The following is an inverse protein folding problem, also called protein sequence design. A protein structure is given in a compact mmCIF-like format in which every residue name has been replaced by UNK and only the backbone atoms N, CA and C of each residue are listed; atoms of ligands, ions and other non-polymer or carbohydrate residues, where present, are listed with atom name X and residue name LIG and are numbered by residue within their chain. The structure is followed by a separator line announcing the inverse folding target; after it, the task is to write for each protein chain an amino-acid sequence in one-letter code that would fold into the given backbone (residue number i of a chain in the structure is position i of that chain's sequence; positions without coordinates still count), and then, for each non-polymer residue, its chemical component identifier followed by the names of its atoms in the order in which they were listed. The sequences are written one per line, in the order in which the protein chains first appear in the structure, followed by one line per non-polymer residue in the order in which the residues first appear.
data_IF_288057976361
#
_entry.id   IF_288057976361
#
_cell.length_a   1.000
_cell.length_b   1.000
_cell.length_c   1.000
_cell.angle_alpha   90.00
_cell.angle_beta   90.00
_cell.angle_gamma   90.00
#
_symmetry.space_group_name_H-M   'P 1'
#
loop_
_entity.id
_entity.type
_entity.pdbx_description
1 polymer ?
#
# COMPACT_ATOMS: atom_id res chain seq x y z
N UNK A 1 -38.01 -58.69 -40.01
CA UNK A 1 -39.31 -59.02 -39.18
C UNK A 1 -40.20 -57.72 -38.82
N UNK A 2 -40.71 -56.68 -39.24
CA UNK A 2 -42.09 -56.77 -39.23
C UNK A 2 -42.34 -56.80 -37.65
N UNK A 3 -43.16 -55.56 -37.20
CA UNK A 3 -44.18 -54.59 -37.53
C UNK A 3 -44.60 -53.37 -36.54
N UNK A 4 -45.01 -52.19 -36.65
CA UNK A 4 -45.90 -52.04 -36.68
C UNK A 4 -46.36 -50.57 -35.66
N UNK A 5 -46.30 -49.45 -36.11
CA UNK A 5 -46.76 -48.09 -35.68
C UNK A 5 -48.29 -48.37 -34.90
N UNK A 6 -48.65 -48.04 -33.86
CA UNK A 6 -49.99 -47.17 -33.60
C UNK A 6 -50.07 -46.21 -33.35
N UNK A 7 -50.22 -45.08 -33.50
CA UNK A 7 -50.95 -43.79 -33.13
C UNK A 7 -52.44 -43.91 -32.49
N UNK A 8 -52.52 -43.03 -31.76
CA UNK A 8 -53.78 -43.28 -30.94
C UNK A 8 -53.59 -41.51 -30.00
N UNK A 9 -53.85 -40.73 -30.74
CA UNK A 9 -55.13 -39.20 -30.20
C UNK A 9 -56.49 -39.78 -29.98
N UNK A 10 -56.62 -39.60 -28.66
CA UNK A 10 -57.66 -38.27 -28.95
C UNK A 10 -57.83 -37.18 -27.49
N UNK A 11 -58.40 -35.81 -27.94
CA UNK A 11 -59.46 -35.10 -26.90
C UNK A 11 -59.00 -34.43 -25.81
N UNK A 12 -58.78 -33.13 -26.30
CA UNK A 12 -58.90 -31.73 -25.48
C UNK A 12 -60.32 -32.09 -24.50
N UNK A 13 -59.92 -31.55 -23.13
CA UNK A 13 -60.97 -30.66 -22.49
C UNK A 13 -60.23 -29.51 -21.83
N UNK A 14 -60.48 -28.39 -22.50
CA UNK A 14 -60.30 -27.10 -21.88
C UNK A 14 -60.61 -26.84 -20.41
N UNK A 15 -59.69 -26.43 -19.63
CA UNK A 15 -60.34 -26.27 -18.16
C UNK A 15 -59.32 -24.76 -18.03
N UNK A 16 -60.08 -24.09 -18.14
CA UNK A 16 -59.67 -22.55 -17.41
C UNK A 16 -59.56 -22.09 -16.22
N UNK A 17 -58.66 -22.64 -15.58
CA UNK A 17 -57.87 -21.96 -13.79
C UNK A 17 -57.26 -20.85 -13.93
N UNK A 18 -58.09 -20.30 -13.50
CA UNK A 18 -57.50 -18.46 -12.98
C UNK A 18 -56.56 -18.70 -12.02
N UNK A 19 -55.42 -18.06 -12.57
CA UNK A 19 -54.20 -17.71 -11.83
C UNK A 19 -54.09 -16.46 -11.30
N UNK A 20 -54.13 -16.28 -9.92
CA UNK A 20 -54.35 -14.96 -8.98
C UNK A 20 -53.18 -15.04 -9.23
N UNK A 21 -52.51 -13.60 -9.60
CA UNK A 21 -51.41 -12.99 -9.48
C UNK A 21 -51.56 -12.12 -8.10
N UNK A 22 -50.50 -13.13 -7.04
CA UNK A 22 -50.04 -12.96 -5.88
C UNK A 22 -49.27 -11.54 -6.04
N UNK A 23 -49.17 -10.11 -6.40
CA UNK A 23 -48.69 -9.66 -6.27
C UNK A 23 -47.50 -9.64 -4.36
N UNK A 24 -46.28 -10.45 -4.10
CA UNK A 24 -45.95 -10.51 -3.41
C UNK A 24 -45.17 -8.86 -3.47
N UNK A 25 -45.36 -8.03 -2.77
CA UNK A 25 -44.64 -7.35 -1.78
C UNK A 25 -43.89 -7.62 -1.41
N UNK A 26 -42.40 -7.47 -2.03
CA UNK A 26 -41.14 -7.79 -1.20
C UNK A 26 -40.78 -6.10 -0.03
N UNK A 27 -41.32 -6.88 0.96
CA UNK A 27 -41.14 -5.93 1.98
C UNK A 27 -39.43 -6.09 2.24
N UNK A 28 -38.51 -4.96 1.19
CA UNK A 28 -37.16 -4.65 1.99
C UNK A 28 -37.34 -4.27 2.95
N UNK A 29 -36.67 -4.81 4.14
CA UNK A 29 -36.38 -4.60 5.32
C UNK A 29 -35.20 -3.61 5.29
N UNK A 30 -35.58 -2.57 5.30
CA UNK A 30 -34.40 -1.51 5.32
C UNK A 30 -33.47 -1.61 6.58
N UNK A 31 -32.75 -2.57 5.82
CA UNK A 31 -31.65 -2.06 6.90
C UNK A 31 -31.05 -1.22 7.76
N UNK A 32 -31.00 -0.61 8.68
CA UNK A 32 -30.18 0.27 9.39
C UNK A 32 -29.16 0.62 9.14
N UNK A 33 -28.76 1.47 7.88
CA UNK A 33 -27.18 1.58 8.03
C UNK A 33 -26.02 1.62 9.28
N UNK A 34 -25.12 1.11 9.16
CA UNK A 34 -24.24 0.89 10.38
C UNK A 34 -23.41 2.18 9.73
N UNK A 35 -22.55 2.15 11.03
CA UNK A 35 -22.08 3.50 11.15
C UNK A 35 -20.64 3.31 10.06
N UNK A 36 -20.33 4.33 8.88
CA UNK A 36 -19.57 4.39 8.25
C UNK A 36 -18.68 5.60 8.18
N UNK A 37 -17.18 5.01 7.89
CA UNK A 37 -16.81 6.26 7.10
C UNK A 37 -15.94 6.63 6.10
N UNK A 38 -15.54 8.25 5.53
CA UNK A 38 -15.15 7.95 4.68
C UNK A 38 -14.34 9.58 4.42
N UNK A 39 -13.89 9.89 2.90
CA UNK A 39 -14.07 11.56 2.69
C UNK A 39 -15.25 12.28 2.26
N UNK A 40 -15.28 13.31 2.69
CA UNK A 40 -16.44 14.43 2.37
C UNK A 40 -15.86 14.73 0.87
N UNK A 41 -16.64 14.62 -0.38
CA UNK A 41 -16.55 14.83 -1.72
C UNK A 41 -16.96 15.78 -2.51
N UNK A 42 -18.31 16.32 -1.38
CA UNK A 42 -18.90 17.52 -1.86
C UNK A 42 -19.73 18.06 -0.90
N UNK A 43 -20.25 19.21 -0.51
CA UNK A 43 -21.23 20.30 0.99
C UNK A 43 -21.93 20.61 -0.34
N UNK A 44 -23.49 20.41 -0.17
CA UNK A 44 -24.91 20.89 -0.93
C UNK A 44 -26.08 21.21 0.42
N UNK A 45 -25.92 22.48 0.69
CA UNK A 45 -26.91 22.93 1.46
C UNK A 45 -26.42 21.95 2.65
N UNK A 46 -27.53 21.42 3.24
CA UNK A 46 -27.09 20.57 4.56
C UNK A 46 -26.60 19.15 4.52
N UNK A 47 -26.44 19.01 3.22
CA UNK A 47 -26.01 17.54 2.10
C UNK A 47 -24.68 16.94 2.12
N UNK A 48 -24.16 15.90 2.37
CA UNK A 48 -22.42 15.66 2.47
C UNK A 48 -22.77 14.94 1.46
N UNK A 49 -21.84 14.60 0.43
CA UNK A 49 -21.68 13.44 0.00
C UNK A 49 -20.31 12.63 0.14
N UNK A 50 -20.64 11.37 0.86
CA UNK A 50 -19.60 10.86 1.57
C UNK A 50 -18.85 9.83 0.48
N UNK A 51 -17.78 9.49 0.37
CA UNK A 51 -16.64 8.46 -0.52
C UNK A 51 -16.16 8.25 0.32
N UNK A 52 -16.97 6.17 0.45
CA UNK A 52 -15.83 5.67 1.68
C UNK A 52 -14.82 4.81 1.11
N UNK A 53 -14.30 4.04 1.77
CA UNK A 53 -12.69 3.39 1.52
C UNK A 53 -13.13 2.64 0.70
N UNK A 54 -14.08 1.68 0.80
CA UNK A 54 -14.44 0.90 0.10
C UNK A 54 -15.43 1.05 -1.25
N UNK A 55 -14.73 2.42 -2.04
CA UNK A 55 -16.08 2.39 -2.92
C UNK A 55 -17.16 3.42 -3.20
N UNK A 56 -18.09 3.36 -1.73
CA UNK A 56 -19.46 3.57 -1.77
C UNK A 56 -19.34 5.18 -1.28
N UNK A 57 -20.36 5.48 -2.62
CA UNK A 57 -20.87 6.98 -2.27
C UNK A 57 -22.51 6.79 -1.60
N UNK A 58 -22.48 7.61 -0.52
CA UNK A 58 -23.45 8.19 0.68
C UNK A 58 -23.62 9.70 0.02
N UNK A 59 -24.89 10.24 0.42
CA UNK A 59 -25.72 11.17 0.27
C UNK A 59 -26.12 11.28 1.67
N UNK A 60 -25.49 12.28 2.54
CA UNK A 60 -25.72 12.10 3.71
C UNK A 60 -26.21 13.74 4.23
N UNK A 61 -27.64 13.52 4.54
CA UNK A 61 -28.35 14.65 5.19
C UNK A 61 -28.00 14.37 6.87
N UNK A 62 -27.76 15.66 6.78
CA UNK A 62 -27.12 16.24 8.49
C UNK A 62 -28.23 17.43 9.16
N UNK A 63 -28.79 16.83 9.43
CA UNK A 63 -30.13 18.03 10.33
C UNK A 63 -29.50 18.86 11.63
N UNK A 64 -30.04 19.71 11.83
CA UNK A 64 -29.42 21.06 12.71
C UNK A 64 -29.47 20.28 13.86
N UNK A 65 -29.88 19.39 14.40
CA UNK A 65 -29.51 18.53 15.58
C UNK A 65 -28.53 17.23 16.06
N UNK A 66 -28.29 17.42 14.49
CA UNK A 66 -26.93 16.38 14.90
C UNK A 66 -25.74 17.10 15.36
N UNK A 67 -25.38 15.91 15.94
CA UNK A 67 -23.92 15.95 16.48
C UNK A 67 -23.07 15.99 16.03
N UNK A 68 -22.48 17.39 15.80
CA UNK A 68 -20.81 17.17 14.78
C UNK A 68 -20.02 17.34 15.51
N UNK A 69 -19.04 16.95 15.84
CA UNK A 69 -17.73 16.58 16.23
C UNK A 69 -16.65 16.72 15.21
N UNK A 70 -15.81 17.39 16.17
CA UNK A 70 -14.21 17.28 15.28
C UNK A 70 -13.43 16.58 16.74
N UNK A 71 -12.39 15.80 15.74
CA UNK A 71 -11.54 14.74 16.73
C UNK A 71 -9.85 15.19 16.12
N UNK A 72 -8.67 15.12 16.83
CA UNK A 72 -7.41 14.88 16.39
C UNK A 72 -7.11 13.65 15.70
N UNK A 73 -6.41 13.49 14.65
CA UNK A 73 -6.06 12.34 13.80
C UNK A 73 -5.22 11.41 15.13
N UNK A 74 -5.64 10.33 15.18
CA UNK A 74 -5.21 9.22 15.75
C UNK A 74 -6.04 9.28 17.28
N UNK A 75 -7.03 9.96 17.61
CA UNK A 75 -7.55 9.76 18.53
C UNK A 75 -8.22 8.97 19.20
N UNK A 76 -8.01 8.08 20.15
CA UNK A 76 -8.84 6.03 20.39
C UNK A 76 -10.57 6.61 20.89
N UNK A 77 -10.74 7.75 21.44
CA UNK A 77 -12.36 8.04 21.83
C UNK A 77 -12.55 9.27 21.45
N UNK A 78 -13.60 9.64 22.04
CA UNK A 78 -14.32 11.06 21.63
C UNK A 78 -14.38 11.67 22.92
N UNK A 79 -13.61 12.14 23.79
CA UNK A 79 -13.19 12.67 25.00
C UNK A 79 -12.62 13.88 25.28
N UNK A 80 -11.84 14.28 24.02
CA UNK A 80 -11.30 15.42 23.37
C UNK A 80 -12.01 15.69 22.34
N UNK A 81 -13.30 15.07 21.77
CA UNK A 81 -13.61 15.55 20.85
C UNK A 81 -14.68 17.65 20.94
N UNK A 82 -14.26 18.06 19.73
CA UNK A 82 -14.35 19.69 20.00
C UNK A 82 -16.11 19.60 19.25
N UNK A 83 -17.17 20.21 19.81
CA UNK A 83 -18.04 20.54 19.00
C UNK A 83 -17.80 21.35 17.99
N UNK A 84 -18.51 21.04 16.93
CA UNK A 84 -18.49 22.08 15.50
C UNK A 84 -19.19 22.35 15.28
N UNK A 85 -19.56 23.82 14.09
CA UNK A 85 -20.92 23.71 13.17
C UNK A 85 -20.86 23.42 11.80
N UNK A 86 -21.97 23.13 11.05
CA UNK A 86 -21.48 22.31 9.19
C UNK A 86 -20.80 23.31 8.86
N UNK A 87 -20.62 24.97 9.24
CA UNK A 87 -19.97 25.40 8.38
C UNK A 87 -18.09 25.17 8.36
N UNK A 88 -17.92 24.42 9.58
CA UNK A 88 -16.73 24.13 9.65
C UNK A 88 -16.50 22.90 8.88
N UNK A 89 -17.02 22.09 8.43
CA UNK A 89 -16.88 20.82 7.44
C UNK A 89 -16.54 21.04 5.99
N UNK A 90 -15.47 20.70 5.81
CA UNK A 90 -14.94 20.83 4.49
C UNK A 90 -14.77 19.73 3.27
N UNK A 91 -14.88 20.44 2.13
CA UNK A 91 -14.64 18.61 1.26
C UNK A 91 -12.83 18.45 1.53
N UNK A 92 -13.19 17.31 0.96
CA UNK A 92 -11.60 16.32 2.01
C UNK A 92 -11.06 16.13 3.29
N UNK A 93 -12.28 16.63 4.18
CA UNK A 93 -12.33 15.98 5.62
C UNK A 93 -12.80 14.76 5.61
N UNK A 94 -12.10 14.07 6.35
CA UNK A 94 -12.28 12.66 6.92
C UNK A 94 -13.76 12.62 7.92
N UNK A 95 -15.12 12.14 7.40
CA UNK A 95 -16.14 11.62 8.19
C UNK A 95 -16.16 10.18 8.69
N UNK A 96 -16.43 10.14 9.63
CA UNK A 96 -16.94 9.40 10.35
C UNK A 96 -18.91 9.53 10.67
N UNK A 97 -19.31 8.69 9.88
CA UNK A 97 -21.05 9.15 9.91
C UNK A 97 -21.49 7.94 11.09
N UNK A 98 -22.75 8.19 11.95
CA UNK A 98 -23.56 7.22 12.60
C UNK A 98 -24.76 8.08 12.11
N UNK A 99 -25.41 6.91 11.08
CA UNK A 99 -27.04 7.10 10.79
C UNK A 99 -28.09 7.11 11.81
N UNK A 100 -29.25 7.66 11.81
CA UNK A 100 -29.78 7.61 12.74
C UNK A 100 -31.01 6.83 12.37
N UNK A 101 -31.10 5.03 13.24
CA UNK A 101 -31.84 4.16 12.83
C UNK A 101 -33.47 4.69 12.74
N UNK A 102 -34.05 5.83 12.82
CA UNK A 102 -35.16 6.01 12.43
C UNK A 102 -34.73 6.80 11.34
N UNK A 103 -34.20 7.44 10.36
CA UNK A 103 -34.16 8.10 9.17
C UNK A 103 -34.60 6.70 8.22
N UNK A 104 -35.42 7.92 7.27
CA UNK A 104 -36.03 6.93 6.16
C UNK A 104 -35.61 8.27 4.96
N UNK A 105 -35.70 7.39 3.75
CA UNK A 105 -35.04 7.89 2.36
C UNK A 105 -34.18 7.99 1.89
N UNK A 106 -34.26 8.31 0.81
CA UNK A 106 -32.86 7.91 -0.42
C UNK A 106 -31.40 8.23 0.38
N UNK A 107 -31.41 9.57 1.08
CA UNK A 107 -30.43 10.13 1.76
C UNK A 107 -30.33 8.91 3.13
N UNK A 108 -28.86 8.94 3.56
CA UNK A 108 -28.53 8.56 4.82
C UNK A 108 -28.91 9.91 6.00
N UNK A 109 -29.69 10.12 6.86
CA UNK A 109 -29.84 10.71 8.40
C UNK A 109 -28.52 10.93 9.04
N UNK A 110 -27.74 11.75 9.27
CA UNK A 110 -26.88 11.77 10.47
C UNK A 110 -27.53 11.80 11.38
N UNK A 111 -27.14 10.80 12.36
CA UNK A 111 -27.31 11.07 14.36
C UNK A 111 -26.17 11.89 14.77
N UNK A 112 -24.45 11.21 14.13
CA UNK A 112 -23.50 12.36 14.40
C UNK A 112 -22.86 12.32 13.07
N UNK A 113 -22.08 13.59 13.27
CA UNK A 113 -20.83 13.34 12.12
C UNK A 113 -19.41 13.50 13.00
N UNK A 114 -18.59 12.81 13.12
CA UNK A 114 -17.08 12.88 13.56
C UNK A 114 -16.05 13.70 12.53
N UNK A 115 -15.53 14.43 12.39
CA UNK A 115 -14.85 15.18 11.39
C UNK A 115 -13.57 14.99 12.51
N UNK A 116 -12.31 14.95 10.63
CA UNK A 116 -11.05 14.98 10.93
C UNK A 116 -10.76 16.02 9.66
N UNK A 117 -10.04 17.01 10.68
CA UNK A 117 -9.63 18.14 9.37
C UNK A 117 -8.30 17.42 8.33
N UNK A 118 -8.69 17.63 6.85
CA UNK A 118 -7.79 17.16 6.12
C UNK A 118 -6.46 17.71 6.30
N UNK A 119 -6.22 19.13 6.97
CA UNK A 119 -5.32 19.80 6.88
C UNK A 119 -4.31 19.46 7.91
N UNK A 120 -4.96 18.41 9.51
CA UNK A 120 -4.66 17.79 10.87
C UNK A 120 -3.90 16.89 10.26
N UNK A 121 -4.87 16.06 9.35
CA UNK A 121 -4.35 14.87 8.63
C UNK A 121 -2.90 14.81 8.10
N UNK A 122 -2.98 16.00 6.85
CA UNK A 122 -1.41 16.69 6.61
C UNK A 122 -0.50 16.71 7.59
N UNK A 123 -0.80 17.52 8.53
CA UNK A 123 -0.05 18.05 9.01
C UNK A 123 0.41 16.59 10.63
N UNK A 124 -0.24 15.68 10.69
CA UNK A 124 0.41 14.63 11.51
C UNK A 124 0.79 13.76 10.35
N UNK A 125 0.73 13.17 9.19
CA UNK A 125 1.40 12.59 8.66
C UNK A 125 2.60 13.26 7.87
N UNK A 126 2.76 14.66 7.91
CA UNK A 126 4.38 15.51 7.92
C UNK A 126 5.21 14.92 9.15
N UNK A 127 4.60 15.15 10.18
CA UNK A 127 5.42 14.67 11.36
C UNK A 127 5.49 13.49 11.52
N UNK A 128 4.88 12.55 11.26
CA UNK A 128 5.12 11.19 11.18
C UNK A 128 6.46 10.80 10.11
N UNK A 129 6.49 10.87 8.93
CA UNK A 129 7.36 11.38 7.69
C UNK A 129 8.74 11.96 8.59
N UNK A 130 8.74 12.67 8.82
CA UNK A 130 9.76 13.65 9.73
C UNK A 130 10.56 12.85 10.68
N UNK A 131 9.61 12.10 11.56
CA UNK A 131 10.05 11.28 12.49
C UNK A 131 10.92 10.08 12.51
N UNK A 132 9.91 9.06 11.41
CA UNK A 132 10.42 8.31 10.68
C UNK A 132 11.93 8.81 10.05
N UNK A 133 12.07 9.74 9.30
CA UNK A 133 13.06 9.95 8.49
C UNK A 133 14.62 10.44 9.79
N UNK A 134 14.08 11.03 10.51
CA UNK A 134 15.06 11.13 12.23
C UNK A 134 15.52 9.79 12.87
N UNK A 135 14.60 9.60 13.33
CA UNK A 135 14.33 8.17 13.97
C UNK A 135 14.28 6.89 13.60
N UNK A 136 13.83 6.66 12.68
CA UNK A 136 13.72 5.15 11.56
C UNK A 136 15.30 4.78 11.31
N UNK A 137 15.27 3.42 11.32
CA UNK A 137 16.30 2.68 10.53
C UNK A 137 15.42 1.74 9.95
N UNK A 138 16.41 1.39 8.70
CA UNK A 138 15.66 0.30 7.78
C UNK A 138 16.72 -0.70 7.21
N UNK A 139 16.22 -1.86 6.67
CA UNK A 139 17.38 -3.47 6.07
C UNK A 139 16.42 -4.67 5.90
N UNK A 140 17.62 -5.38 5.53
CA UNK A 140 17.59 -6.95 5.21
C UNK A 140 17.51 -7.42 7.00
N UNK A 141 16.99 -7.98 7.12
CA UNK A 141 16.75 -9.34 8.77
C UNK A 141 18.01 -9.83 8.34
N UNK A 142 18.99 -10.12 9.22
CA UNK A 142 19.81 -11.27 9.08
C UNK A 142 19.40 -12.25 10.20
N UNK A 143 19.19 -11.77 11.73
CA UNK A 143 18.75 -12.74 11.82
C UNK A 143 17.69 -12.11 13.07
N UNK A 144 17.16 -12.88 13.81
CA UNK A 144 16.08 -12.82 15.02
C UNK A 144 16.16 -13.54 16.09
N UNK A 145 16.79 -13.47 17.29
CA UNK A 145 16.27 -13.57 18.44
C UNK A 145 15.32 -13.39 19.55
N UNK A 146 13.72 -13.90 19.57
CA UNK A 146 12.46 -14.05 20.13
C UNK A 146 12.65 -14.15 21.88
N UNK A 147 13.74 -15.06 21.84
CA UNK A 147 14.10 -14.71 23.70
C UNK A 147 14.11 -13.29 24.01
N UNK A 148 15.50 -12.86 23.15
CA UNK A 148 16.11 -11.78 23.83
C UNK A 148 15.37 -10.72 23.34
N UNK A 149 14.83 -10.39 21.97
CA UNK A 149 13.19 -9.48 21.81
C UNK A 149 14.97 -8.40 20.52
N UNK A 150 15.83 -9.28 20.31
CA UNK A 150 17.00 -8.68 19.24
C UNK A 150 16.55 -9.28 18.10
N UNK A 151 17.02 -8.14 17.12
CA UNK A 151 16.62 -8.03 15.81
C UNK A 151 18.03 -7.44 14.72
N UNK A 152 19.20 -8.57 14.23
CA UNK A 152 19.98 -7.69 13.60
C UNK A 152 19.56 -7.60 11.84
N UNK A 153 19.84 -5.83 11.56
CA UNK A 153 19.68 -6.06 10.16
C UNK A 153 21.02 -5.42 9.49
N UNK A 154 20.85 -5.59 8.06
CA UNK A 154 21.83 -5.20 7.28
C UNK A 154 21.50 -4.44 6.68
N UNK A 155 21.92 -2.94 6.58
CA UNK A 155 21.24 -1.56 6.29
C UNK A 155 22.32 -1.12 5.39
N UNK A 156 22.24 -0.68 4.01
CA UNK A 156 22.99 -0.02 2.81
C UNK A 156 23.62 -1.21 1.91
N UNK A 157 24.33 -0.64 0.93
CA UNK A 157 24.55 -1.62 -0.34
C UNK A 157 26.28 -1.63 -0.25
N UNK A 158 26.40 -3.17 -0.49
CA UNK A 158 28.22 -3.23 -0.95
C UNK A 158 29.18 -2.86 0.39
N UNK A 159 30.12 -2.31 0.17
CA UNK A 159 31.07 -2.05 1.09
C UNK A 159 30.72 -1.10 2.30
N UNK A 160 29.03 -0.05 1.81
CA UNK A 160 28.96 0.92 3.13
C UNK A 160 27.89 0.49 3.53
N UNK A 161 27.40 -1.47 3.59
CA UNK A 161 26.57 -2.00 4.40
C UNK A 161 26.71 -2.10 5.92
N UNK A 162 26.25 -1.68 6.63
CA UNK A 162 26.37 -2.14 8.24
C UNK A 162 25.10 -2.97 9.05
N UNK A 163 25.73 -3.12 9.83
CA UNK A 163 24.95 -3.93 10.57
C UNK A 163 24.44 -3.11 11.98
N UNK A 164 22.71 -3.40 11.98
CA UNK A 164 21.83 -2.04 13.09
C UNK A 164 21.61 -3.25 13.79
N UNK A 165 21.32 -3.38 15.45
CA UNK A 165 20.92 -4.04 16.54
C UNK A 165 19.63 -3.25 16.38
N UNK A 166 18.08 -4.06 16.54
CA UNK A 166 16.85 -3.37 16.76
C UNK A 166 16.61 -4.23 17.85
N UNK A 167 16.41 -3.36 19.21
CA UNK A 167 16.04 -4.56 20.55
C UNK A 167 14.59 -3.58 20.85
N UNK A 168 14.01 -4.98 20.62
CA UNK A 168 12.61 -5.06 21.35
C UNK A 168 11.98 -4.85 22.19
N UNK A 169 11.38 -4.31 22.97
CA UNK A 169 10.39 -4.40 24.13
C UNK A 169 9.06 -4.97 24.37
N UNK A 170 8.36 -5.32 25.13
CA UNK A 170 6.93 -5.86 25.77
C UNK A 170 5.86 -4.80 24.69
N UNK A 171 6.65 -3.53 25.16
CA UNK A 171 5.65 -2.41 24.77
C UNK A 171 6.16 -1.58 23.25
N UNK A 172 6.51 -2.83 22.16
CA UNK A 172 7.09 -2.45 21.35
C UNK A 172 5.86 -2.97 20.21
N UNK A 173 5.66 -2.01 19.25
CA UNK A 173 4.69 -2.18 18.52
C UNK A 173 5.17 -2.73 16.73
N UNK A 174 4.85 -4.30 17.19
CA UNK A 174 5.70 -5.16 15.71
C UNK A 174 4.01 -5.48 15.42
N UNK A 175 4.41 -4.90 13.91
CA UNK A 175 3.58 -5.54 12.82
C UNK A 175 4.28 -5.88 11.44
N UNK A 176 3.62 -6.40 10.89
CA UNK A 176 4.09 -7.36 9.19
C UNK A 176 2.79 -6.51 8.24
N UNK A 177 3.70 -6.41 7.28
CA UNK A 177 2.63 -6.25 5.74
C UNK A 177 1.88 -7.49 5.78
N UNK A 178 0.51 -7.40 5.21
CA UNK A 178 -0.57 -8.52 4.40
C UNK A 178 0.51 -8.56 3.35
N UNK A 179 0.25 -9.94 2.90
CA UNK A 179 1.33 -10.89 1.85
C UNK A 179 0.95 -9.91 0.16
N UNK A 180 -0.37 -9.41 0.12
CA UNK A 180 -0.41 -8.93 -1.17
C UNK A 180 -0.32 -7.40 -0.90
N UNK A 181 -0.20 -6.47 -0.26
CA UNK A 181 0.26 -5.26 0.81
C UNK A 181 1.40 -4.83 1.52
N UNK A 182 1.79 -3.60 0.60
CA UNK A 182 2.54 -2.41 1.49
C UNK A 182 1.83 -1.43 2.20
N UNK A 183 0.53 -1.38 2.31
CA UNK A 183 -0.12 -0.32 3.43
C UNK A 183 0.12 -0.48 4.42
N UNK A 184 0.87 1.00 5.26
CA UNK A 184 1.13 0.76 6.47
C UNK A 184 -0.21 0.70 7.75
N UNK A 185 -1.43 0.71 6.93
CA UNK A 185 -3.00 0.69 7.62
C UNK A 185 -3.55 -0.61 7.63
N UNK A 186 -2.89 -1.62 6.35
CA UNK A 186 -3.45 -2.93 6.06
C UNK A 186 -2.37 -4.07 7.10
N UNK A 187 -1.47 -3.00 7.26
CA UNK A 187 0.04 -3.85 8.03
C UNK A 187 -1.16 -4.10 9.80
N UNK A 188 -1.04 -5.72 9.83
CA UNK A 188 -1.52 -6.31 10.97
C UNK A 188 -0.35 -6.54 12.30
N UNK A 189 -0.86 -6.21 13.27
CA UNK A 189 -0.17 -6.51 14.55
C UNK A 189 0.54 -8.09 14.52
N UNK A 190 1.56 -8.46 14.65
CA UNK A 190 2.14 -9.37 14.44
C UNK A 190 3.28 -9.75 15.44
N UNK A 191 3.59 -11.15 16.48
CA UNK A 191 4.97 -11.54 17.28
C UNK A 191 6.12 -11.53 16.12
N UNK A 192 6.83 -11.37 17.13
CA UNK A 192 8.75 -11.45 16.35
C UNK A 192 8.71 -12.73 15.98
N UNK A 193 8.45 -13.60 16.38
CA UNK A 193 8.56 -15.18 15.30
C UNK A 193 8.07 -14.57 14.31
N UNK A 194 6.99 -14.07 13.83
CA UNK A 194 6.64 -14.13 12.44
C UNK A 194 8.00 -13.24 11.54
N UNK A 195 9.41 -12.97 12.47
CA UNK A 195 9.83 -11.82 11.72
C UNK A 195 10.75 -12.89 11.00
N UNK A 196 11.60 -12.96 9.68
CA UNK A 196 12.17 -13.78 9.51
C UNK A 196 13.60 -13.53 8.71
N UNK A 197 14.72 -14.29 8.72
CA UNK A 197 16.09 -13.76 8.05
C UNK A 197 15.70 -13.25 6.39
N UNK A 198 16.05 -12.41 5.76
CA UNK A 198 15.15 -11.72 4.55
C UNK A 198 13.97 -11.14 4.36
N UNK A 199 13.65 -10.79 5.77
CA UNK A 199 12.22 -10.10 5.09
C UNK A 199 13.08 -8.64 5.21
N UNK A 200 12.31 -7.85 5.02
CA UNK A 200 12.40 -6.19 5.12
C UNK A 200 12.10 -5.72 6.37
N UNK A 201 12.86 -5.40 7.16
CA UNK A 201 12.24 -4.43 8.04
C UNK A 201 12.61 -2.61 8.25
N UNK A 202 11.51 -2.19 8.77
CA UNK A 202 11.60 -0.78 9.29
C UNK A 202 11.48 -0.54 10.63
N UNK A 203 12.36 0.16 11.53
CA UNK A 203 12.17 0.14 12.97
C UNK A 203 12.45 1.55 13.77
N UNK A 204 11.60 2.34 13.93
CA UNK A 204 11.40 3.41 15.15
C UNK A 204 11.71 3.55 16.02
N UNK A 205 12.54 4.60 16.92
CA UNK A 205 12.78 3.94 18.41
C UNK A 205 14.07 5.27 18.30
N UNK A 206 14.41 4.73 19.55
CA UNK A 206 15.74 6.00 20.32
C UNK A 206 17.16 5.05 19.25
N UNK A 207 17.93 5.83 18.95
CA UNK A 207 18.69 5.53 18.65
C UNK A 207 20.25 5.44 19.13
N UNK A 208 21.55 4.66 19.59
CA UNK A 208 22.83 5.49 20.04
C UNK A 208 23.38 6.44 19.35
N UNK A 209 24.18 6.67 19.74
CA UNK A 209 24.93 7.77 19.02
C UNK A 209 25.51 7.79 17.31
N UNK A 210 26.01 6.73 17.12
CA UNK A 210 26.97 6.06 16.90
C UNK A 210 25.70 5.04 15.62
N UNK A 211 24.52 5.40 15.81
CA UNK A 211 23.68 4.89 14.96
C UNK A 211 23.16 3.22 14.42
N UNK A 212 24.08 2.72 15.35
CA UNK A 212 23.99 0.95 14.98
C UNK A 212 23.40 -0.01 15.64
N UNK A 213 22.40 0.79 17.09
CA UNK A 213 21.16 0.28 17.72
C UNK A 213 20.39 1.16 17.85
N UNK A 214 19.28 0.36 18.05
CA UNK A 214 17.89 0.94 18.05
C UNK A 214 16.91 0.31 19.31
N UNK A 215 16.43 1.53 20.29
CA UNK A 215 15.55 1.21 20.97
C UNK A 215 14.06 1.11 20.30
N UNK A 216 13.85 -0.13 19.75
CA UNK A 216 12.43 0.00 19.21
C UNK A 216 11.10 0.03 19.85
N UNK A 217 10.38 1.56 19.27
CA UNK A 217 8.76 1.36 20.10
C UNK A 217 8.16 1.01 18.82
N UNK A 218 8.45 1.12 17.65
CA UNK A 218 7.69 0.72 16.48
C UNK A 218 8.47 -0.06 15.45
N UNK A 219 8.29 -1.17 15.06
CA UNK A 219 8.64 -2.32 14.04
C UNK A 219 7.61 -2.74 12.98
N UNK A 220 7.80 -1.96 11.48
CA UNK A 220 6.67 -2.94 10.43
C UNK A 220 7.97 -4.29 9.55
N UNK A 221 7.31 -4.82 9.25
CA UNK A 221 8.25 -5.98 8.39
C UNK A 221 7.34 -6.45 7.56
N UNK A 222 7.89 -7.32 6.50
CA UNK A 222 7.12 -7.71 5.57
C UNK A 222 8.23 -8.95 4.66
N UNK A 223 7.77 -10.00 4.18
CA UNK A 223 8.85 -10.44 2.65
C UNK A 223 8.47 -9.74 1.52
N UNK A 224 9.34 -9.21 1.20
CA UNK A 224 9.50 -9.04 -0.10
C UNK A 224 10.45 -9.78 -1.40
N UNK A 225 10.11 -9.32 -2.33
CA UNK A 225 11.07 -10.38 -3.70
C UNK A 225 11.68 -9.26 -4.11
N UNK A 226 12.76 -9.06 -4.75
CA UNK A 226 13.94 -8.74 -5.56
C UNK A 226 13.77 -9.58 -7.27
N UNK A 227 12.93 -8.66 -8.17
CA UNK A 227 12.94 -9.33 -9.40
C UNK A 227 14.11 -8.52 -10.52
N UNK A 228 14.64 -9.28 -11.06
CA UNK A 228 15.43 -8.26 -11.59
C UNK A 228 15.20 -8.91 -13.15
N UNK A 229 14.90 -8.89 -14.31
CA UNK A 229 14.80 -9.14 -15.30
C UNK A 229 14.47 -8.65 -16.64
N UNK A 230 13.92 -8.95 -17.95
CA UNK A 230 13.41 -8.55 -19.21
C UNK A 230 11.99 -8.82 -19.21
N UNK A 231 11.13 -7.05 -19.82
CA UNK A 231 10.11 -7.44 -20.09
C UNK A 231 9.83 -8.09 -21.29
N UNK A 232 8.45 -9.48 -20.89
CA UNK A 232 8.02 -9.86 -21.81
C UNK A 232 6.55 -10.06 -22.81
N UNK A 233 5.65 -9.15 -21.81
CA UNK A 233 4.93 -8.70 -22.30
C UNK A 233 3.84 -7.50 -21.66
N UNK A 234 3.22 -6.66 -21.65
CA UNK A 234 2.57 -5.40 -21.80
C UNK A 234 1.21 -5.87 -21.41
N UNK A 235 0.65 -5.57 -20.46
CA UNK A 235 -1.54 -5.18 -20.31
C UNK A 235 -1.63 -4.03 -19.70
N UNK A 236 -1.58 -2.75 -20.27
CA UNK A 236 -1.73 -1.73 -20.02
C UNK A 236 -2.99 -1.62 -19.28
N UNK A 237 -4.05 -1.98 -20.09
CA UNK A 237 -5.65 -2.55 -19.74
C UNK A 237 -5.79 -3.08 -18.32
N UNK A 238 -4.73 -3.80 -18.35
CA UNK A 238 -5.23 -4.92 -17.15
C UNK A 238 -4.18 -4.65 -15.64
N UNK A 239 -3.27 -3.40 -15.77
CA UNK A 239 -2.20 -2.30 -15.36
C UNK A 239 -1.46 -4.09 -14.68
N UNK A 240 -0.65 -4.53 -15.78
CA UNK A 240 0.64 -5.52 -15.37
C UNK A 240 1.26 -5.92 -16.50
N UNK A 241 2.19 -6.53 -16.44
CA UNK A 241 3.25 -6.86 -17.22
C UNK A 241 3.83 -8.25 -16.63
N UNK A 242 4.59 -8.64 -17.47
CA UNK A 242 5.44 -10.06 -17.30
C UNK A 242 6.99 -9.85 -17.74
N UNK A 243 7.22 -10.52 -16.69
CA UNK A 243 8.87 -10.40 -16.49
C UNK A 243 9.50 -11.77 -16.59
N UNK A 244 10.35 -11.72 -17.77
CA UNK A 244 11.18 -13.29 -17.44
C UNK A 244 12.68 -12.81 -16.49
N UNK A 245 12.33 -13.11 -15.24
CA UNK A 245 13.14 -13.53 -14.26
C UNK A 245 14.66 -13.73 -14.26
N UNK A 246 15.68 -13.06 -14.16
CA UNK A 246 16.62 -14.02 -14.65
C UNK A 246 17.53 -14.81 -13.52
N UNK A 247 16.42 -14.78 -12.55
CA UNK A 247 17.20 -15.23 -11.08
C UNK A 247 16.76 -16.91 -11.26
N UNK A 248 15.25 -16.96 -11.62
CA UNK A 248 14.52 -18.23 -11.70
C UNK A 248 14.43 -18.67 -13.07
N UNK A 249 14.62 -17.93 -14.05
CA UNK A 249 14.48 -18.40 -15.50
C UNK A 249 12.57 -18.52 -16.06
N UNK A 250 12.03 -18.04 -14.91
CA UNK A 250 10.55 -18.22 -15.07
C UNK A 250 9.96 -16.96 -15.13
N UNK A 251 8.49 -16.90 -15.98
CA UNK A 251 7.53 -15.57 -16.30
C UNK A 251 7.22 -15.42 -14.73
N UNK A 252 7.12 -13.88 -14.18
CA UNK A 252 6.84 -13.54 -13.34
C UNK A 252 5.35 -12.35 -14.00
N UNK A 253 4.12 -12.36 -13.62
CA UNK A 253 3.39 -11.47 -13.92
C UNK A 253 3.64 -10.67 -12.34
N UNK A 254 3.57 -9.23 -12.63
CA UNK A 254 3.60 -8.26 -12.34
C UNK A 254 2.56 -7.56 -12.09
N UNK A 255 1.84 -7.24 -11.58
CA UNK A 255 0.48 -6.27 -11.24
C UNK A 255 1.22 -4.71 -10.47
N UNK A 256 1.08 -3.63 -11.40
CA UNK A 256 1.06 -2.78 -11.03
C UNK A 256 -0.17 -1.72 -10.77
N UNK A 257 -0.01 -1.07 -9.55
CA UNK A 257 -0.79 -0.44 -8.21
C UNK A 257 -0.76 0.75 -8.92
N UNK A 258 -1.80 1.97 -8.19
CA UNK A 258 -1.51 3.31 -8.03
C UNK A 258 -0.42 3.46 -7.20
N UNK A 259 0.24 2.71 -5.97
CA UNK A 259 1.32 2.84 -4.91
C UNK A 259 2.40 2.43 -5.88
N UNK A 260 2.28 1.93 -6.52
CA UNK A 260 3.60 1.51 -7.26
C UNK A 260 4.67 2.72 -7.65
N UNK A 261 5.86 2.55 -7.15
CA UNK A 261 6.58 3.56 -7.65
C UNK A 261 7.08 3.29 -8.93
N UNK A 262 7.42 3.71 -10.00
CA UNK A 262 7.90 3.61 -11.34
C UNK A 262 9.14 4.58 -11.33
N UNK A 263 10.33 4.43 -11.71
CA UNK A 263 11.00 5.39 -12.27
C UNK A 263 11.89 4.66 -13.43
N UNK A 264 12.73 5.64 -13.98
CA UNK A 264 13.46 5.14 -15.48
C UNK A 264 14.54 5.71 -15.12
N UNK A 265 15.69 5.23 -14.75
CA UNK A 265 17.29 5.34 -14.42
C UNK A 265 18.01 5.75 -16.08
N UNK A 266 18.39 7.32 -15.87
CA UNK A 266 19.28 7.74 -17.22
C UNK A 266 20.62 6.72 -17.22
N UNK A 267 20.98 6.65 -18.68
CA UNK A 267 21.75 5.19 -19.04
C UNK A 267 22.92 5.40 -18.10
N UNK A 268 23.48 7.17 -18.25
CA UNK A 268 24.64 7.29 -17.59
C UNK A 268 24.70 7.13 -16.06
N UNK A 269 23.69 7.17 -15.63
CA UNK A 269 23.45 7.03 -13.96
C UNK A 269 23.19 5.35 -13.64
N UNK A 270 22.66 4.57 -15.10
CA UNK A 270 22.90 2.99 -14.81
C UNK A 270 24.56 3.20 -14.86
N UNK A 271 24.74 3.85 -16.26
CA UNK A 271 26.30 3.53 -16.02
C UNK A 271 27.54 3.28 -14.86
N UNK A 272 27.44 4.31 -14.42
CA UNK A 272 28.04 5.02 -13.24
C UNK A 272 28.05 3.98 -12.05
N UNK A 273 26.44 3.29 -11.76
CA UNK A 273 26.23 2.99 -10.58
C UNK A 273 26.51 1.46 -10.75
N UNK A 274 26.65 0.99 -11.82
CA UNK A 274 26.72 -0.11 -12.57
C UNK A 274 28.44 -0.56 -12.03
N UNK A 275 29.30 0.44 -12.54
CA UNK A 275 30.91 0.59 -12.46
C UNK A 275 30.89 0.38 -11.41
N UNK A 276 30.47 1.44 -10.10
CA UNK A 276 30.61 1.42 -8.58
C UNK A 276 29.90 0.02 -8.30
N UNK A 277 29.40 -0.60 -8.28
CA UNK A 277 28.69 -1.87 -7.67
C UNK A 277 30.02 -2.95 -7.89
N UNK A 278 30.25 -2.80 -9.23
CA UNK A 278 31.23 -3.95 -10.08
C UNK A 278 33.11 -3.29 -8.97
N UNK A 279 33.03 -2.22 -8.42
CA UNK A 279 34.39 -2.08 -8.14
C UNK A 279 35.38 -1.55 -8.82
N UNK A 280 35.20 -1.32 -9.42
CA UNK A 280 36.02 -0.47 -10.80
C UNK A 280 36.39 0.56 -10.71
N UNK A 281 36.07 1.30 -9.51
CA UNK A 281 36.16 2.96 -9.67
C UNK A 281 37.62 2.61 -8.95
N UNK A 282 38.70 2.15 -9.55
CA UNK A 282 40.40 2.75 -9.12
C UNK A 282 40.46 3.34 -10.38
N UNK A 283 40.00 3.99 -11.34
CA UNK A 283 40.96 4.83 -11.82
C UNK A 283 40.17 6.52 -11.73
N UNK A 284 41.15 7.13 -11.03
CA UNK A 284 41.22 8.87 -10.41
C UNK A 284 40.78 9.58 -11.36
N UNK A 285 39.60 9.66 -10.88
CA UNK A 285 38.59 10.50 -11.09
C UNK A 285 38.44 11.43 -9.89
N UNK A 286 39.19 12.86 -10.28
CA UNK A 286 39.37 13.29 -8.96
C UNK A 286 38.06 14.52 -9.01
N UNK A 287 37.02 13.90 -8.08
CA UNK A 287 35.96 14.51 -7.66
C UNK A 287 36.30 15.37 -6.39
N UNK A 288 36.75 16.60 -7.21
CA UNK A 288 37.14 18.27 -6.82
C UNK A 288 36.26 18.37 -5.35
N UNK A 289 36.27 18.01 -4.10
CA UNK A 289 35.68 18.23 -2.83
C UNK A 289 34.60 18.03 -2.64
N UNK A 290 33.82 17.13 -3.25
CA UNK A 290 32.21 15.85 -2.88
C UNK A 290 31.98 14.77 -2.20
N UNK A 291 31.74 14.73 -1.38
CA UNK A 291 31.25 13.08 -1.11
C UNK A 291 30.33 12.64 -1.81
N UNK A 292 30.60 11.22 -2.59
CA UNK A 292 30.35 10.71 -3.99
C UNK A 292 29.24 10.55 -2.82
N UNK A 293 27.45 10.89 -4.19
CA UNK A 293 26.55 10.68 -3.84
C UNK A 293 25.87 9.53 -3.55
N UNK A 294 25.48 9.25 -2.27
CA UNK A 294 24.63 7.81 -2.19
C UNK A 294 23.55 7.55 -2.84
N UNK A 295 23.91 6.23 -3.49
CA UNK A 295 23.12 5.41 -5.13
C UNK A 295 21.63 5.37 -4.58
N UNK A 296 20.85 5.62 -3.00
CA UNK A 296 19.60 5.90 -2.55
C UNK A 296 19.32 7.47 -3.21
N UNK A 297 20.06 8.60 -3.33
CA UNK A 297 19.72 9.81 -3.83
C UNK A 297 19.22 9.79 -4.77
N UNK A 298 20.28 8.93 -5.70
CA UNK A 298 20.48 9.24 -6.80
C UNK A 298 19.01 7.95 -7.39
N UNK A 299 18.95 7.47 -7.06
CA UNK A 299 17.60 6.58 -7.10
C UNK A 299 16.11 7.43 -6.93
N UNK A 300 16.34 8.12 -5.97
CA UNK A 300 15.42 8.92 -5.51
C UNK A 300 14.74 10.57 -6.18
N UNK A 301 16.22 10.44 -7.04
CA UNK A 301 16.28 11.42 -8.03
C UNK A 301 15.76 10.97 -9.55
N UNK A 302 15.92 9.81 -9.72
CA UNK A 302 15.25 9.10 -10.94
C UNK A 302 13.52 9.78 -11.58
N UNK A 303 13.65 9.90 -12.92
CA UNK A 303 12.47 10.61 -13.44
C UNK A 303 11.33 9.31 -13.00
N UNK A 304 9.88 9.88 -12.96
CA UNK A 304 8.89 9.16 -12.33
C UNK A 304 8.47 8.92 -13.99
N UNK A 305 8.09 7.27 -13.99
CA UNK A 305 7.34 6.76 -15.39
C UNK A 305 6.00 6.44 -15.16
N UNK A 306 5.11 6.23 -16.28
CA UNK A 306 4.00 5.15 -15.97
C UNK A 306 4.20 4.17 -16.48
N UNK A 307 3.89 2.81 -16.86
CA UNK A 307 3.47 1.34 -17.34
C UNK A 307 3.61 1.43 -18.75
N UNK A 308 2.92 2.98 -18.90
CA UNK A 308 2.43 2.75 -20.84
C UNK A 308 3.52 3.91 -21.25
N UNK A 309 5.23 3.72 -20.55
CA UNK A 309 6.40 4.45 -20.75
C UNK A 309 7.63 3.17 -20.89
N UNK A 310 6.82 1.92 -20.56
CA UNK A 310 7.97 1.08 -20.65
C UNK A 310 7.59 0.37 -22.09
N UNK A 311 8.66 -0.85 -22.23
CA UNK A 311 8.81 -1.12 -24.19
C UNK A 311 9.36 -2.92 -23.69
N UNK A 312 8.65 -3.51 -24.29
CA UNK A 312 8.72 -5.09 -24.58
C UNK A 312 10.47 -4.81 -24.79
N UNK A 313 10.82 -5.80 -24.06
CA UNK A 313 12.82 -5.96 -24.15
C UNK A 313 13.12 -4.99 -23.41
N UNK A 314 12.68 -4.27 -22.63
CA UNK A 314 13.21 -3.40 -21.76
C UNK A 314 13.93 -4.33 -20.16
N UNK A 315 15.11 -3.77 -19.81
CA UNK A 315 15.62 -4.14 -18.73
C UNK A 315 14.56 -3.58 -17.25
N UNK A 316 14.41 -4.60 -16.15
CA UNK A 316 13.86 -3.56 -15.43
C UNK A 316 14.41 -4.60 -14.04
N UNK A 317 14.17 -4.03 -13.27
CA UNK A 317 14.60 -4.38 -11.36
C UNK A 317 13.13 -3.94 -10.95
N UNK A 318 12.53 -4.56 -9.40
CA UNK A 318 11.50 -4.38 -8.94
C UNK A 318 11.59 -5.31 -7.59
N UNK A 319 10.69 -4.18 -6.73
CA UNK A 319 10.93 -5.03 -5.43
C UNK A 319 9.53 -5.42 -5.39
N UNK A 320 8.72 -6.30 -5.31
CA UNK A 320 7.45 -7.18 -5.15
C UNK A 320 7.00 -7.95 -4.16
N UNK A 321 5.63 -7.77 -3.72
CA UNK A 321 5.29 -8.75 -2.27
C UNK A 321 5.39 -10.08 -2.54
N UNK A 322 5.99 -11.30 -1.96
CA UNK A 322 6.12 -12.47 -2.16
C UNK A 322 4.91 -13.20 -2.78
N UNK A 323 5.04 -13.85 -3.61
CA UNK A 323 4.20 -14.87 -4.64
C UNK A 323 5.27 -15.58 -5.46
N UNK A 324 4.02 -16.46 -6.09
CA UNK A 324 5.08 -17.61 -7.04
C UNK A 324 5.01 -17.19 -8.09
N UNK A 325 4.03 -16.93 -8.88
CA UNK A 325 3.74 -16.73 -10.02
C UNK A 325 2.89 -15.38 -10.70
N UNK A 326 2.66 -15.02 -9.53
CA UNK A 326 1.75 -13.37 -9.96
C UNK A 326 2.01 -12.52 -8.22
N UNK A 327 2.41 -11.07 -8.57
CA UNK A 327 3.02 -10.11 -7.57
C UNK A 327 2.84 -9.35 -7.76
N UNK A 328 2.32 -8.12 -6.80
CA UNK A 328 2.34 -6.65 -7.05
C UNK A 328 3.97 -6.24 -6.76
N UNK A 329 3.82 -5.09 -7.02
CA UNK A 329 5.15 -4.94 -7.61
C UNK A 329 4.79 -3.27 -6.65
N UNK A 330 5.86 -3.38 -5.84
CA UNK A 330 6.31 -2.11 -5.12
C UNK A 330 7.25 -0.91 -5.41
N UNK A 331 7.75 -1.00 -6.39
CA UNK A 331 9.09 -0.36 -6.71
C UNK A 331 9.40 -0.66 -7.96
N UNK A 332 9.32 -0.22 -8.90
CA UNK A 332 9.54 -0.58 -10.20
C UNK A 332 11.13 0.50 -10.92
N UNK A 333 12.02 -0.29 -11.40
CA UNK A 333 13.42 0.91 -12.04
C UNK A 333 13.72 0.11 -13.47
N UNK A 334 13.47 1.17 -14.41
CA UNK A 334 13.45 0.64 -15.93
C UNK A 334 14.85 1.07 -16.37
N UNK A 335 15.83 1.01 -16.71
CA UNK A 335 16.60 1.53 -18.02
C UNK A 335 17.85 0.83 -16.56
N UNK A 336 17.44 -0.39 -16.47
CA UNK A 336 18.87 -1.05 -15.62
C UNK A 336 19.80 -2.05 -16.26
N UNK A 337 19.71 -2.11 -17.79
CA UNK A 337 20.24 -2.97 -18.47
C UNK A 337 22.37 -3.02 -17.75
N UNK A 338 22.75 -1.69 -17.55
CA UNK A 338 23.92 -1.64 -17.34
C UNK A 338 23.97 -2.73 -15.45
N UNK A 339 22.78 -2.40 -14.73
CA UNK A 339 23.28 -3.07 -13.58
C UNK A 339 22.91 -4.86 -13.77
N UNK A 340 22.34 -5.16 -14.54
CA UNK A 340 22.31 -6.48 -14.92
C UNK A 340 23.23 -6.98 -14.93
N UNK A 341 24.22 -6.60 -15.41
CA UNK A 341 25.72 -7.46 -15.37
C UNK A 341 26.42 -7.76 -14.15
N UNK A 342 25.82 -6.68 -12.74
CA UNK A 342 26.42 -7.40 -11.73
C UNK A 342 25.10 -7.56 -10.54
N UNK A 343 24.76 -8.80 -11.29
CA UNK A 343 23.21 -9.07 -10.21
C UNK A 343 23.13 -9.01 -8.64
N UNK A 344 24.50 -9.74 -8.39
CA UNK A 344 24.79 -9.98 -6.60
C UNK A 344 24.54 -8.22 -5.87
N UNK A 345 25.49 -7.85 -6.44
CA UNK A 345 24.99 -6.16 -5.85
C UNK A 345 24.10 -5.53 -5.92
N UNK A 346 23.22 -5.84 -7.05
CA UNK A 346 22.71 -4.76 -7.64
C UNK A 346 21.15 -5.32 -7.26
N UNK A 347 20.71 -6.82 -6.08
CA UNK A 347 19.39 -7.35 -5.78
C UNK A 347 19.74 -5.96 -4.24
N UNK A 348 20.87 -5.94 -3.69
CA UNK A 348 20.99 -5.28 -2.14
C UNK A 348 20.75 -3.08 -2.52
N UNK A 349 20.92 -3.02 -3.23
CA UNK A 349 20.15 -1.50 -3.96
C UNK A 349 19.15 -1.51 -3.89
N UNK A 350 18.27 -2.33 -4.60
CA UNK A 350 16.89 -2.27 -4.70
C UNK A 350 15.65 -2.62 -3.20
N UNK A 351 16.31 -2.99 -2.26
CA UNK A 351 16.00 -3.82 -1.17
C UNK A 351 16.16 -2.27 0.13
N UNK A 352 16.82 -1.86 -0.42
CA UNK A 352 17.23 -0.47 0.71
C UNK A 352 16.11 0.52 -0.25
N UNK A 353 15.73 0.92 -1.46
CA UNK A 353 15.32 1.69 -2.33
C UNK A 353 13.79 2.20 -1.83
N UNK A 354 13.61 0.25 -1.80
CA UNK A 354 12.41 -0.01 -1.51
C UNK A 354 11.78 0.61 0.52
N UNK A 355 12.44 0.33 0.72
CA UNK A 355 12.37 0.71 2.56
C UNK A 355 11.99 2.27 2.71
N UNK A 356 13.17 3.18 1.86
CA UNK A 356 13.10 4.35 1.87
C UNK A 356 11.99 5.19 1.15
N UNK A 357 12.04 4.26 -0.02
CA UNK A 357 10.71 5.01 -0.86
C UNK A 357 9.31 4.80 -0.21
N UNK A 358 9.06 3.99 0.55
CA UNK A 358 8.30 3.87 1.42
C UNK A 358 7.51 4.85 2.44
N UNK A 359 7.92 6.06 2.16
CA UNK A 359 7.96 6.92 2.83
C UNK A 359 6.66 7.78 1.99
N UNK A 360 6.35 7.77 0.56
CA UNK A 360 5.76 7.71 -0.09
C UNK A 360 4.41 6.66 -0.08
N UNK A 361 4.42 5.43 0.57
CA UNK A 361 3.68 4.49 0.77
C UNK A 361 2.44 5.04 2.09
N UNK A 362 3.64 6.01 3.00
CA UNK A 362 2.90 5.88 4.49
C UNK A 362 2.10 7.13 3.75
N UNK A 363 1.79 8.35 2.59
CA UNK A 363 0.98 9.28 1.98
C UNK A 363 0.20 8.89 1.26
N UNK A 364 -0.09 7.15 0.57
CA UNK A 364 -0.90 6.78 -0.10
C UNK A 364 -2.61 6.22 0.76
N UNK A 365 -1.69 5.90 2.42
CA UNK A 365 -2.26 4.93 3.39
C UNK A 365 -2.86 6.14 4.12
N UNK A 366 -2.74 7.72 4.08
CA UNK A 366 -3.62 8.89 4.27
C UNK A 366 -4.41 9.45 3.72
N UNK A 367 -4.58 9.16 2.58
CA UNK A 367 -5.70 9.66 1.77
C UNK A 367 -7.19 8.87 1.52
#
# INVERSE_FOLDING_TARGET
MKTTMKIVFPFITARWTMAALLAGAALTQAQTPKPFQGTITAINGSTLTVKTDADGVYQVDVPADAALLRIAPGAKDLSAAEKISFSDLAVGDRALVKPDPNGSGPAVHALRVVAIKQSDLALKQQKDREDWQRRGVGGLVKSVDAASGVILLSSGAGAAAKTITVHTAKTTMLKRYAPASVRYDEAQPAPIEAIHAGDQLRARGEKNADGTEIAAEEVISGSFRNIAGTITSLDAAGSALVVKDLATKKQVTIRITAETQMRRLPERMATMLAMRLKGTTSGGGQWSGGQAPDPQQMLGRAPAIQLADLQKGEAVMLVATDGASEVSAITLLAGVEPLLEAPAASQNLLSNWSMNGGAGAAEAAAQ
#
